data_IF_526131433001
#
_entry.id   IF_526131433001
#
_cell.length_a   1.000
_cell.length_b   1.000
_cell.length_c   1.000
_cell.angle_alpha   90.00
_cell.angle_beta   90.00
_cell.angle_gamma   90.00
#
_symmetry.space_group_name_H-M   'P 1'
#
loop_
_entity.id
_entity.type
_entity.pdbx_description
1 polymer ?
#
# COMPACT_ATOMS: atom_id res chain seq x y z
N UNK A 1 -14.13 24.20 4.23
CA UNK A 1 -13.84 23.55 4.95
C UNK A 1 -15.16 23.16 5.79
N UNK A 2 -15.66 22.41 6.48
CA UNK A 2 -16.81 22.24 7.44
C UNK A 2 -16.14 22.02 8.71
N UNK A 3 -16.91 22.65 9.25
CA UNK A 3 -16.01 22.95 10.69
C UNK A 3 -15.46 21.50 11.84
N UNK A 4 -16.30 20.05 11.58
CA UNK A 4 -15.62 18.83 11.85
C UNK A 4 -14.28 18.29 11.49
N UNK A 5 -13.59 18.66 10.21
CA UNK A 5 -12.18 18.50 10.50
C UNK A 5 -11.17 18.96 11.29
N UNK A 6 -11.38 20.07 11.66
CA UNK A 6 -10.58 20.93 12.66
C UNK A 6 -10.92 20.32 14.05
N UNK A 7 -12.04 20.17 14.33
CA UNK A 7 -12.31 19.27 15.52
C UNK A 7 -12.15 18.15 15.87
N UNK A 8 -12.12 17.23 14.82
CA UNK A 8 -11.25 15.85 14.80
C UNK A 8 -9.98 16.06 14.89
N UNK A 9 -9.01 16.77 13.89
CA UNK A 9 -7.97 17.19 14.21
C UNK A 9 -7.25 17.70 15.58
N UNK A 10 -8.51 18.73 16.02
CA UNK A 10 -8.13 19.18 17.62
C UNK A 10 -8.06 18.25 18.70
N UNK A 11 -9.12 16.86 18.91
CA UNK A 11 -9.36 15.69 19.13
C UNK A 11 -8.12 14.86 19.57
N UNK A 12 -7.74 14.81 17.90
CA UNK A 12 -6.50 14.01 17.73
C UNK A 12 -5.00 14.34 18.06
N UNK A 13 -5.11 15.84 18.65
CA UNK A 13 -4.24 16.63 18.40
C UNK A 13 -3.95 16.78 20.56
N UNK A 14 -4.95 16.44 21.09
CA UNK A 14 -4.90 16.64 22.59
C UNK A 14 -4.77 14.87 22.78
N UNK A 15 -5.35 14.22 21.84
CA UNK A 15 -4.86 12.88 22.52
C UNK A 15 -3.43 12.32 22.33
N UNK A 16 -3.09 13.03 21.61
CA UNK A 16 -1.88 13.02 21.33
C UNK A 16 -0.71 13.39 22.27
N UNK A 17 -0.91 14.72 22.51
CA UNK A 17 -0.59 15.58 23.71
C UNK A 17 -0.69 14.85 25.01
N UNK A 18 -1.82 13.95 25.59
CA UNK A 18 -1.86 13.20 26.48
C UNK A 18 -1.18 11.84 26.42
N UNK A 19 -1.14 11.24 25.39
CA UNK A 19 -0.34 10.02 24.99
C UNK A 19 1.26 10.59 25.43
N UNK A 20 1.16 11.66 25.17
CA UNK A 20 2.84 12.31 25.23
C UNK A 20 3.20 12.88 26.72
N UNK A 21 2.17 13.15 27.09
CA UNK A 21 2.57 13.50 28.40
C UNK A 21 2.13 12.15 29.51
N UNK A 22 1.26 11.36 29.64
CA UNK A 22 1.38 9.87 30.48
C UNK A 22 2.37 9.57 30.93
N UNK A 23 3.84 9.79 30.00
CA UNK A 23 4.96 8.87 30.52
C UNK A 23 5.48 9.89 31.82
N UNK A 24 5.58 10.70 31.35
CA UNK A 24 6.53 11.92 32.00
C UNK A 24 4.86 12.39 33.50
N UNK A 25 4.06 11.97 33.35
CA UNK A 25 3.11 12.06 34.67
C UNK A 25 3.39 10.82 35.60
N UNK A 26 3.15 9.64 34.58
CA UNK A 26 4.05 8.76 35.51
C UNK A 26 5.39 8.43 36.50
N UNK A 27 6.18 8.76 35.64
CA UNK A 27 7.56 9.73 35.97
C UNK A 27 7.43 10.62 37.31
N UNK A 28 7.00 11.61 36.91
CA UNK A 28 6.90 12.25 38.12
C UNK A 28 5.60 12.06 39.44
N UNK A 29 4.87 11.22 39.30
CA UNK A 29 4.42 10.48 40.29
C UNK A 29 4.75 9.05 40.57
N UNK A 30 5.70 8.45 40.10
CA UNK A 30 6.14 7.71 40.86
C UNK A 30 7.41 8.19 41.46
N UNK A 31 7.85 9.57 41.83
CA UNK A 31 9.35 10.11 41.79
C UNK A 31 8.88 10.52 43.34
N UNK A 32 7.39 10.52 43.91
CA UNK A 32 7.15 10.99 44.94
C UNK A 32 7.00 9.89 46.26
N UNK A 33 7.39 8.69 46.20
CA UNK A 33 7.88 7.66 47.33
C UNK A 33 8.87 7.39 47.40
N UNK A 34 9.43 7.68 48.87
CA UNK A 34 10.06 7.46 49.52
C UNK A 34 11.59 7.82 49.71
N UNK A 35 12.03 8.31 50.98
CA UNK A 35 13.85 8.96 50.86
C UNK A 35 14.08 7.13 52.03
N UNK A 36 15.38 6.80 51.45
CA UNK A 36 16.37 6.39 52.56
C UNK A 36 16.64 4.77 52.32
N UNK A 37 17.49 4.62 51.74
CA UNK A 37 19.03 3.57 52.42
C UNK A 37 20.17 3.18 51.58
N UNK A 38 21.29 3.63 52.10
CA UNK A 38 22.70 3.43 51.34
C UNK A 38 22.83 1.93 51.97
N UNK A 39 22.94 1.33 50.84
CA UNK A 39 23.59 0.11 51.57
C UNK A 39 24.64 -0.47 50.18
N UNK A 40 26.18 -0.17 49.67
CA UNK A 40 26.91 -1.12 49.32
C UNK A 40 26.99 -2.19 48.11
N UNK A 41 27.89 -2.11 47.32
CA UNK A 41 28.39 -2.88 46.49
C UNK A 41 28.63 -4.48 46.38
N UNK A 42 28.00 -4.83 45.65
CA UNK A 42 28.00 -6.58 45.16
C UNK A 42 28.29 -6.49 43.98
N UNK A 43 29.25 -6.64 43.22
CA UNK A 43 29.09 -7.77 41.76
C UNK A 43 28.70 -9.28 41.80
N UNK A 44 27.58 -9.40 41.63
CA UNK A 44 27.72 -10.63 41.14
C UNK A 44 26.89 -11.09 40.04
N UNK A 45 27.85 -12.00 39.08
CA UNK A 45 26.98 -12.21 37.61
C UNK A 45 26.10 -13.25 38.07
N UNK A 46 24.92 -13.47 37.52
CA UNK A 46 23.95 -14.29 37.31
C UNK A 46 23.76 -14.31 36.21
N UNK A 47 24.17 -15.53 35.64
CA UNK A 47 23.52 -16.29 34.52
C UNK A 47 21.76 -16.58 34.52
N UNK A 48 21.58 -16.69 32.91
CA UNK A 48 20.57 -17.40 32.78
C UNK A 48 18.78 -17.10 32.88
N UNK A 49 18.41 -16.16 31.66
CA UNK A 49 17.03 -15.64 31.20
C UNK A 49 16.66 -15.62 30.32
N UNK A 50 16.30 -16.51 29.40
CA UNK A 50 15.92 -16.91 28.00
C UNK A 50 15.27 -15.53 27.31
N UNK A 51 15.90 -14.41 26.82
CA UNK A 51 15.41 -13.70 25.75
C UNK A 51 15.39 -14.08 24.20
N UNK A 52 14.36 -14.48 23.90
CA UNK A 52 14.46 -15.02 22.63
C UNK A 52 15.56 -14.55 21.42
N UNK A 53 15.91 -15.25 20.87
CA UNK A 53 17.20 -15.02 20.10
C UNK A 53 16.80 -14.48 19.00
N UNK A 54 17.18 -12.57 18.89
CA UNK A 54 16.97 -12.09 17.47
C UNK A 54 17.32 -12.96 15.69
N UNK A 55 16.10 -13.39 15.38
CA UNK A 55 16.60 -13.94 14.36
C UNK A 55 17.65 -13.63 13.54
N UNK A 56 18.53 -14.35 13.29
CA UNK A 56 19.87 -14.14 12.63
C UNK A 56 19.71 -14.73 10.94
N UNK A 57 19.01 -14.09 10.44
CA UNK A 57 19.43 -14.37 8.91
C UNK A 57 20.82 -13.78 8.84
N UNK A 58 21.87 -14.62 8.19
CA UNK A 58 22.76 -14.01 8.17
C UNK A 58 23.71 -12.92 6.89
N UNK A 59 22.83 -11.99 7.08
CA UNK A 59 23.21 -11.05 6.02
C UNK A 59 23.07 -9.43 6.61
N UNK A 60 24.11 -9.05 5.74
CA UNK A 60 24.57 -7.45 6.40
C UNK A 60 22.97 -6.66 6.59
N UNK A 61 22.99 -5.81 7.78
CA UNK A 61 22.11 -4.93 7.96
C UNK A 61 21.93 -4.13 6.52
N UNK A 62 20.68 -3.70 6.26
CA UNK A 62 21.18 -2.18 5.25
C UNK A 62 20.90 -1.32 5.91
N UNK A 63 21.70 0.06 5.28
CA UNK A 63 21.76 1.65 6.11
C UNK A 63 20.68 1.64 6.71
N UNK A 64 20.63 2.39 7.73
CA UNK A 64 19.22 2.84 8.73
C UNK A 64 19.40 2.17 9.38
N UNK A 65 19.26 1.00 9.38
CA UNK A 65 18.92 -0.16 10.36
C UNK A 65 17.49 -1.16 9.79
N UNK A 66 17.33 -0.85 8.41
CA UNK A 66 16.76 -1.52 7.53
C UNK A 66 16.93 -3.34 7.71
N UNK A 67 16.03 -3.77 7.50
CA UNK A 67 16.50 -5.75 6.60
C UNK A 67 15.12 -5.79 6.23
N UNK A 68 16.06 -6.50 4.50
CA UNK A 68 15.05 -6.86 3.64
C UNK A 68 15.21 -8.77 3.53
N UNK A 69 14.05 -8.82 3.78
CA UNK A 69 13.45 -10.14 4.00
C UNK A 69 12.70 -10.57 2.73
N UNK A 70 13.66 -11.81 2.27
CA UNK A 70 13.23 -12.20 0.88
C UNK A 70 13.72 -13.32 0.71
N UNK A 71 12.88 -14.41 -0.27
CA UNK A 71 13.53 -15.30 -1.39
C UNK A 71 14.59 -14.67 -1.76
N UNK A 72 15.81 -15.73 -1.40
CA UNK A 72 16.65 -15.33 -2.58
C UNK A 72 16.94 -15.47 -4.06
N UNK A 73 16.96 -14.55 -4.75
CA UNK A 73 16.78 -14.26 -6.26
C UNK A 73 17.41 -13.78 -6.74
N UNK A 74 18.04 -13.91 -7.92
CA UNK A 74 18.42 -12.91 -8.76
C UNK A 74 18.10 -11.41 -8.85
N UNK A 75 16.51 -11.32 -8.33
CA UNK A 75 16.25 -10.06 -8.29
C UNK A 75 15.80 -9.19 -6.86
N UNK A 76 16.14 -10.41 -6.08
CA UNK A 76 16.37 -10.04 -4.60
C UNK A 76 17.99 -9.40 -4.72
N UNK A 77 18.74 -9.86 -5.12
CA UNK A 77 20.20 -9.19 -5.39
C UNK A 77 20.32 -7.83 -6.34
N UNK A 78 19.72 -7.47 -7.43
CA UNK A 78 19.63 -6.45 -7.87
C UNK A 78 19.07 -5.61 -6.79
N UNK A 79 17.82 -5.56 -5.90
CA UNK A 79 17.36 -5.11 -5.27
C UNK A 79 18.16 -4.76 -4.23
N UNK A 80 18.37 -5.66 -3.64
CA UNK A 80 19.39 -5.63 -2.59
C UNK A 80 21.19 -4.23 -2.33
N UNK A 81 21.33 -4.61 -3.95
CA UNK A 81 22.35 -4.14 -4.33
C UNK A 81 21.75 -2.52 -4.72
N UNK A 82 20.39 -2.03 -4.87
CA UNK A 82 19.88 -0.99 -5.14
C UNK A 82 19.78 -0.09 -4.12
N UNK A 83 18.90 -0.84 -2.85
CA UNK A 83 18.85 -0.39 -1.43
C UNK A 83 20.10 -0.26 -0.89
N UNK A 84 21.18 -0.86 -1.15
CA UNK A 84 22.46 -0.43 -0.10
C UNK A 84 23.28 0.96 -0.75
N UNK A 85 22.97 0.94 -2.07
CA UNK A 85 23.33 2.34 -2.29
C UNK A 85 22.36 3.64 -2.58
N UNK A 86 21.67 3.10 -1.87
CA UNK A 86 19.97 4.58 -1.78
C UNK A 86 20.84 5.39 -0.84
N UNK A 87 20.65 6.60 -1.28
CA UNK A 87 20.84 7.63 -0.10
C UNK A 87 19.38 7.55 0.63
N UNK A 88 18.33 7.24 0.51
CA UNK A 88 17.31 6.98 1.55
C UNK A 88 17.13 6.38 2.01
N UNK A 89 18.04 5.49 2.49
CA UNK A 89 18.51 4.35 3.77
C UNK A 89 19.48 4.66 4.65
N UNK A 90 20.13 6.33 4.38
CA UNK A 90 20.62 6.41 5.23
C UNK A 90 21.04 6.80 6.13
N UNK A 91 21.08 5.93 7.45
CA UNK A 91 21.24 6.71 8.91
C UNK A 91 21.28 8.31 9.12
N UNK A 92 20.28 8.65 10.08
CA UNK A 92 20.32 9.74 10.29
C UNK A 92 19.79 10.52 12.14
N UNK A 93 20.74 11.64 12.52
CA UNK A 93 20.06 11.60 13.97
C UNK A 93 18.41 11.41 14.61
N UNK A 94 18.35 10.85 15.45
CA UNK A 94 17.09 10.68 15.94
C UNK A 94 16.61 12.24 16.26
N UNK A 95 15.11 12.58 15.27
CA UNK A 95 14.61 13.81 15.87
C UNK A 95 13.71 13.31 16.75
N UNK A 96 12.73 14.61 17.88
CA UNK A 96 11.46 14.28 18.35
C UNK A 96 10.67 13.70 17.66
N UNK A 97 10.58 13.88 16.31
CA UNK A 97 9.77 13.35 15.40
C UNK A 97 9.98 11.46 15.49
N UNK A 98 10.87 10.95 16.19
CA UNK A 98 11.18 9.22 16.05
C UNK A 98 10.02 8.65 16.54
N UNK A 99 9.11 9.01 17.57
CA UNK A 99 8.33 8.33 18.30
C UNK A 99 7.32 7.86 17.20
N UNK A 100 6.60 6.31 17.33
CA UNK A 100 6.04 5.94 16.14
C UNK A 100 4.53 6.66 16.53
N UNK A 101 3.92 6.91 17.85
CA UNK A 101 3.04 7.43 17.46
C UNK A 101 2.63 8.81 17.03
N UNK A 102 3.81 9.37 16.77
CA UNK A 102 3.93 11.04 16.25
C UNK A 102 4.17 10.58 15.08
N UNK A 103 5.27 9.97 14.04
CA UNK A 103 5.23 9.62 13.22
C UNK A 103 3.83 9.09 12.31
N UNK A 104 3.23 7.96 12.92
CA UNK A 104 1.81 7.61 12.61
C UNK A 104 0.49 9.20 12.94
N UNK A 105 0.38 10.06 13.72
CA UNK A 105 -0.46 11.29 14.07
C UNK A 105 0.32 12.16 12.94
N UNK A 106 1.17 12.36 12.81
CA UNK A 106 2.00 13.57 11.16
C UNK A 106 1.04 12.85 10.10
N UNK A 107 1.25 11.91 10.21
CA UNK A 107 0.32 11.03 8.68
C UNK A 107 -0.70 11.26 8.36
N UNK A 108 -1.49 10.91 9.78
CA UNK A 108 -3.03 11.47 9.85
C UNK A 108 -3.84 12.61 9.83
N UNK A 109 -2.60 13.59 10.94
CA UNK A 109 -3.33 14.61 10.81
C UNK A 109 -3.15 16.17 10.72
N UNK A 110 -1.44 16.11 9.83
CA UNK A 110 -1.14 17.00 9.40
C UNK A 110 -1.76 17.46 8.13
N UNK A 111 -2.29 18.86 8.11
CA UNK A 111 -2.88 19.16 6.64
C UNK A 111 -2.09 19.29 5.48
N UNK A 112 -2.57 18.85 4.51
CA UNK A 112 -2.24 18.44 2.99
C UNK A 112 -2.30 20.12 2.69
N UNK A 113 -1.20 20.55 2.75
CA UNK A 113 -0.17 21.78 2.05
C UNK A 113 -0.93 21.74 0.65
N UNK A 114 -0.63 22.77 -0.12
CA UNK A 114 -0.90 23.19 -1.75
C UNK A 114 -0.19 21.86 -2.22
N UNK A 115 -1.31 21.44 -2.52
CA UNK A 115 -1.26 20.04 -3.24
C UNK A 115 -1.10 20.15 -5.00
N UNK A 116 -0.84 19.00 -5.61
CA UNK A 116 -0.70 18.65 -7.07
C UNK A 116 -2.13 19.34 -7.44
N UNK A 117 -2.45 19.82 -8.78
CA UNK A 117 -3.47 20.17 -9.35
C UNK A 117 -3.92 18.40 -9.92
N UNK A 118 -5.63 18.36 -9.47
CA UNK A 118 -5.93 17.15 -9.91
C UNK A 118 -6.97 17.29 -10.73
N UNK A 119 -6.83 16.49 -12.01
CA UNK A 119 -8.17 16.22 -12.69
C UNK A 119 -8.41 15.02 -12.42
N UNK A 120 -9.59 15.00 -12.23
CA UNK A 120 -11.22 13.84 -12.09
C UNK A 120 -11.59 13.41 -12.97
N UNK A 121 -11.10 11.98 -12.83
CA UNK A 121 -12.63 10.85 -14.37
C UNK A 121 -13.19 10.69 -13.56
N UNK A 122 -14.44 10.22 -14.22
CA UNK A 122 -15.36 9.33 -13.48
C UNK A 122 -15.52 8.04 -14.32
N UNK A 123 -15.19 6.72 -13.65
CA UNK A 123 -14.97 5.31 -14.71
C UNK A 123 -16.52 4.73 -13.95
N UNK A 124 -17.44 4.54 -14.55
CA UNK A 124 -18.64 3.71 -14.60
C UNK A 124 -18.36 2.48 -15.00
N UNK A 125 -18.77 1.12 -13.74
CA UNK A 125 -18.73 -0.04 -13.52
C UNK A 125 -19.64 -1.12 -14.67
N UNK A 126 -19.11 -1.86 -14.70
CA UNK A 126 -20.30 -3.17 -14.91
C UNK A 126 -21.46 -2.91 -14.29
N UNK A 127 -21.69 -2.49 -13.12
CA UNK A 127 -22.53 -2.82 -12.44
C UNK A 127 -23.41 -1.33 -11.54
N UNK A 128 -23.12 -0.91 -12.97
CA UNK A 128 -23.67 0.60 -12.94
C UNK A 128 -23.02 1.74 -11.84
N UNK A 129 -21.84 1.17 -11.01
CA UNK A 129 -21.17 1.76 -9.86
C UNK A 129 -20.12 2.91 -10.35
N UNK A 130 -19.83 3.69 -9.13
CA UNK A 130 -18.67 5.17 -10.27
C UNK A 130 -17.68 4.72 -8.83
N UNK A 131 -16.32 4.01 -9.49
CA UNK A 131 -15.34 5.06 -9.14
C UNK A 131 -14.39 6.12 -9.75
N UNK A 132 -13.82 7.23 -8.79
CA UNK A 132 -12.66 8.09 -9.38
C UNK A 132 -11.27 7.68 -9.48
N UNK A 133 -10.77 8.46 -10.63
CA UNK A 133 -9.32 8.72 -10.87
C UNK A 133 -8.67 10.24 -10.68
N UNK A 134 -8.32 10.18 -9.80
CA UNK A 134 -7.50 11.38 -9.94
C UNK A 134 -6.19 11.73 -10.81
N UNK A 135 -6.15 12.27 -11.88
CA UNK A 135 -5.08 12.26 -12.41
C UNK A 135 -3.99 13.59 -11.53
N UNK A 136 -2.66 13.37 -12.01
CA UNK A 136 -1.95 14.36 -10.76
C UNK A 136 -1.58 14.86 -12.37
N UNK A 137 -1.81 16.26 -12.13
CA UNK A 137 -1.39 17.30 -13.04
C UNK A 137 -0.34 18.37 -12.63
N UNK A 138 0.77 18.24 -13.41
CA UNK A 138 1.98 19.20 -12.88
C UNK A 138 2.76 19.76 -14.51
N UNK A 139 3.47 20.77 -14.00
CA UNK A 139 4.68 21.00 -15.45
C UNK A 139 5.04 19.37 -15.07
N UNK A 140 5.65 19.54 -16.36
CA UNK A 140 6.27 17.98 -16.63
C UNK A 140 7.86 18.56 -16.56
N UNK A 141 8.48 18.07 -15.21
CA UNK A 141 9.97 18.51 -15.43
C UNK A 141 10.89 18.27 -16.60
N UNK A 142 11.84 19.49 -16.85
CA UNK A 142 12.28 19.00 -18.14
C UNK A 142 13.46 18.39 -18.14
N UNK A 143 13.64 17.44 -16.91
CA UNK A 143 14.81 16.36 -16.64
C UNK A 143 14.27 15.13 -17.29
N UNK A 144 15.42 14.40 -16.59
CA UNK A 144 15.26 13.31 -17.31
C UNK A 144 14.01 12.39 -16.94
N UNK A 145 13.38 11.88 -18.22
CA UNK A 145 12.08 10.51 -17.91
C UNK A 145 12.74 9.64 -17.91
N UNK A 146 11.96 8.76 -16.22
CA UNK A 146 11.87 7.77 -16.55
C UNK A 146 11.03 7.09 -17.93
N UNK A 147 11.87 6.87 -19.00
CA UNK A 147 10.68 6.30 -20.09
C UNK A 147 11.23 5.22 -20.55
N UNK A 148 10.50 4.27 -20.89
CA UNK A 148 10.65 2.89 -21.63
C UNK A 148 11.31 3.03 -22.69
N UNK A 149 12.19 2.09 -23.28
CA UNK A 149 12.61 1.75 -25.02
C UNK A 149 11.44 3.14 -25.83
N UNK A 150 10.63 2.76 -25.52
CA UNK A 150 9.61 3.53 -26.54
C UNK A 150 9.60 5.61 -25.82
N UNK A 151 10.18 6.23 -24.98
CA UNK A 151 9.81 7.46 -24.86
C UNK A 151 8.48 7.30 -23.66
N UNK A 152 7.54 6.55 -23.94
CA UNK A 152 6.36 7.19 -22.96
C UNK A 152 6.80 6.91 -21.59
N UNK A 153 6.03 7.75 -20.73
CA UNK A 153 6.11 8.02 -19.12
C UNK A 153 5.68 6.67 -18.43
N UNK A 154 6.18 5.64 -17.32
CA UNK A 154 5.27 4.94 -16.75
C UNK A 154 3.80 5.40 -15.89
N UNK A 155 2.92 5.21 -15.91
CA UNK A 155 2.10 5.23 -15.08
C UNK A 155 2.02 4.75 -13.57
N UNK A 156 1.87 5.47 -12.50
CA UNK A 156 1.62 4.94 -11.59
C UNK A 156 0.33 5.21 -10.54
N UNK A 157 -0.04 3.98 -10.47
CA UNK A 157 -1.50 4.34 -9.70
C UNK A 157 -1.36 4.12 -8.13
N UNK A 158 -1.58 4.87 -7.71
CA UNK A 158 -1.69 4.86 -6.45
C UNK A 158 -3.06 4.77 -5.46
N UNK A 159 -3.26 3.28 -4.37
CA UNK A 159 -4.45 3.66 -3.72
C UNK A 159 -4.06 3.50 -2.18
N UNK A 160 -4.86 4.43 -2.11
CA UNK A 160 -5.23 5.11 -0.66
C UNK A 160 -5.64 4.10 0.21
N UNK A 161 -5.61 4.37 1.55
CA UNK A 161 -6.41 3.62 2.59
C UNK A 161 -7.74 2.85 2.35
N UNK A 162 -8.39 1.60 2.83
CA UNK A 162 -9.37 1.99 2.52
C UNK A 162 -10.56 2.74 3.13
N UNK A 163 -9.56 3.62 4.25
CA UNK A 163 -10.78 4.84 4.90
C UNK A 163 -10.43 5.84 3.68
N UNK A 164 -10.45 5.87 2.59
CA UNK A 164 -10.82 6.99 1.93
C UNK A 164 -10.17 8.23 1.85
N UNK A 165 -9.21 8.37 3.06
CA UNK A 165 -8.60 9.89 3.15
C UNK A 165 -7.61 9.51 2.34
N UNK A 166 -7.65 11.24 1.28
CA UNK A 166 -6.37 11.47 0.94
C UNK A 166 -5.58 12.05 2.06
N UNK A 167 -4.30 11.34 1.87
CA UNK A 167 -3.52 11.67 3.20
C UNK A 167 -2.21 12.66 2.38
N UNK A 168 -1.68 13.58 3.35
CA UNK A 168 -0.63 14.18 2.66
C UNK A 168 0.75 13.42 2.67
N UNK A 169 1.06 11.93 2.48
CA UNK A 169 1.91 11.08 2.25
C UNK A 169 1.45 10.76 0.87
N UNK A 170 0.20 10.47 0.50
CA UNK A 170 -0.11 9.73 -1.22
C UNK A 170 0.00 11.22 -2.01
N UNK A 171 -0.53 12.69 -1.51
CA UNK A 171 0.15 12.97 -2.37
C UNK A 171 1.74 14.23 -2.60
N UNK A 172 2.38 13.44 -1.53
CA UNK A 172 3.50 13.96 -1.61
C UNK A 172 4.50 12.76 -2.53
N UNK A 173 3.76 11.25 -2.19
CA UNK A 173 4.44 10.42 -3.70
C UNK A 173 4.30 10.92 -4.66
N UNK A 174 3.22 11.58 -5.05
CA UNK A 174 2.27 11.51 -6.52
C UNK A 174 3.40 13.04 -6.97
N UNK A 175 3.93 13.69 -6.18
CA UNK A 175 4.41 15.11 -6.28
C UNK A 175 6.19 14.16 -7.04
N UNK A 176 6.59 13.23 -6.07
CA UNK A 176 8.11 12.78 -6.07
C UNK A 176 8.06 11.90 -6.99
N UNK A 177 7.19 11.16 -7.54
CA UNK A 177 6.61 10.36 -8.60
C UNK A 177 6.57 11.30 -10.14
N UNK A 178 5.98 12.49 -10.38
CA UNK A 178 6.07 13.52 -10.98
C UNK A 178 6.86 13.93 -11.31
N UNK A 179 7.96 14.23 -10.31
CA UNK A 179 9.22 14.55 -10.38
C UNK A 179 9.97 13.53 -11.10
N UNK A 180 9.62 12.38 -10.84
CA UNK A 180 11.00 11.29 -11.53
C UNK A 180 10.56 10.76 -12.69
N UNK A 181 9.41 11.69 -13.50
CA UNK A 181 8.71 11.20 -14.77
C UNK A 181 7.47 10.05 -14.89
N UNK A 182 7.41 9.69 -13.56
CA UNK A 182 5.92 9.12 -13.86
C UNK A 182 4.48 9.64 -13.81
N UNK A 183 3.84 9.23 -14.29
CA UNK A 183 2.39 9.30 -14.21
C UNK A 183 1.27 9.12 -13.28
N UNK A 184 1.46 10.07 -12.18
CA UNK A 184 0.31 9.29 -11.07
C UNK A 184 -0.74 9.65 -11.22
N UNK A 185 -1.68 8.70 -10.58
CA UNK A 185 -3.18 8.46 -10.78
C UNK A 185 -3.14 7.85 -9.59
N UNK A 186 -4.86 8.50 -8.99
CA UNK A 186 -5.33 8.02 -7.86
C UNK A 186 -6.42 7.35 -7.81
N UNK A 187 -6.17 6.20 -7.19
CA UNK A 187 -8.13 5.29 -7.13
C UNK A 187 -8.52 5.87 -5.89
N UNK A 188 -9.73 6.56 -6.08
CA UNK A 188 -10.97 6.55 -5.31
C UNK A 188 -12.32 5.66 -5.28
N UNK A 189 -12.62 4.81 -4.51
CA UNK A 189 -13.41 3.52 -4.26
C UNK A 189 -14.63 3.96 -3.85
N UNK A 190 -15.68 3.62 -4.29
CA UNK A 190 -17.04 4.31 -4.80
C UNK A 190 -17.82 5.05 -2.89
N UNK A 191 -17.67 5.98 -3.05
CA UNK A 191 -18.35 6.70 -1.62
C UNK A 191 -17.28 7.56 -1.08
N UNK A 192 -15.84 7.06 -1.91
CA UNK A 192 -15.12 7.91 -0.57
C UNK A 192 -14.30 8.80 -1.89
N UNK A 193 -13.95 9.90 -1.13
CA UNK A 193 -12.89 11.09 -1.58
C UNK A 193 -13.69 12.29 -2.92
N UNK A 194 -15.43 12.20 -2.58
CA UNK A 194 -16.28 12.54 -3.27
C UNK A 194 -16.60 11.75 -4.43
N UNK A 195 -16.21 10.83 -4.49
CA UNK A 195 -17.00 10.30 -5.47
C UNK A 195 -18.41 9.63 -5.05
N UNK A 196 -19.17 9.97 -5.45
CA UNK A 196 -20.91 9.55 -5.67
C UNK A 196 -20.77 8.05 -5.09
N UNK A 197 -21.44 7.46 -4.62
CA UNK A 197 -22.53 6.42 -4.53
C UNK A 197 -23.66 6.70 -5.21
N UNK A 198 -23.96 6.20 -6.65
CA UNK A 198 -24.87 5.80 -7.24
C UNK A 198 -25.56 4.56 -7.37
N UNK A 199 -25.04 3.49 -6.59
CA UNK A 199 -25.84 2.27 -6.36
C UNK A 199 -25.35 2.71 -4.86
N UNK A 200 -26.44 1.35 -4.05
CA UNK A 200 -26.55 1.20 -2.64
C UNK A 200 -25.41 0.05 -2.76
N UNK A 201 -24.82 -0.16 -3.31
CA UNK A 201 -23.29 -1.53 -3.25
C UNK A 201 -21.73 -0.09 -3.05
N UNK A 202 -21.88 -0.78 -1.59
CA UNK A 202 -20.19 -0.21 -1.24
C UNK A 202 -19.49 -1.52 -1.90
N UNK A 203 -17.64 -1.01 -1.41
CA UNK A 203 -17.29 -2.10 -2.31
C UNK A 203 -16.39 -3.17 -0.78
N UNK A 204 -16.57 -3.91 -0.71
CA UNK A 204 -15.87 -4.89 0.04
C UNK A 204 -14.16 -4.39 0.81
N UNK A 205 -13.72 -5.03 1.90
CA UNK A 205 -12.53 -4.52 2.41
C UNK A 205 -11.57 -4.78 1.17
N UNK A 206 -11.21 -6.36 0.82
CA UNK A 206 -10.23 -6.76 0.34
C UNK A 206 -10.76 -7.37 -1.37
N UNK A 207 -12.17 -6.73 -2.27
CA UNK A 207 -12.80 -7.04 -3.23
C UNK A 207 -12.13 -6.32 -3.97
N UNK A 208 -11.63 -7.21 -5.00
CA UNK A 208 -10.72 -6.59 -6.04
C UNK A 208 -11.57 -5.92 -7.58
N UNK A 209 -12.22 -6.22 -7.57
CA UNK A 209 -13.70 -6.05 -8.31
C UNK A 209 -13.03 -4.95 -9.23
N UNK A 210 -13.81 -3.68 -8.68
CA UNK A 210 -13.62 -2.38 -8.80
C UNK A 210 -12.22 -1.61 -9.54
N UNK A 211 -10.85 -2.52 -8.68
CA UNK A 211 -9.82 -1.94 -8.75
C UNK A 211 -9.42 -2.98 -10.22
N UNK A 212 -9.56 -3.78 -10.55
CA UNK A 212 -9.34 -4.57 -11.99
C UNK A 212 -10.47 -3.78 -13.08
N UNK A 213 -11.27 -3.14 -13.14
CA UNK A 213 -11.86 -2.77 -13.86
C UNK A 213 -11.13 -0.99 -14.50
N UNK A 214 -11.09 -0.50 -13.20
CA UNK A 214 -9.90 0.61 -13.57
C UNK A 214 -8.29 0.57 -13.82
N UNK A 215 -7.82 -0.72 -13.37
CA UNK A 215 -6.68 -1.28 -13.85
C UNK A 215 -6.52 -1.67 -15.73
N UNK A 216 -7.81 -2.19 -15.88
CA UNK A 216 -8.06 -2.66 -17.38
C UNK A 216 -8.21 -0.90 -18.23
N UNK A 217 -9.09 -0.32 -17.82
CA UNK A 217 -9.10 1.10 -18.08
C UNK A 217 -7.54 1.93 -18.21
N UNK A 218 -7.01 2.01 -16.96
CA UNK A 218 -5.93 2.48 -17.22
C UNK A 218 -5.26 2.23 -18.24
N UNK A 219 -5.02 0.79 -18.60
CA UNK A 219 -4.20 0.14 -19.56
C UNK A 219 -4.24 0.01 -20.85
N UNK A 220 -5.92 0.09 -21.05
CA UNK A 220 -6.99 0.65 -22.37
C UNK A 220 -6.14 1.97 -23.32
N UNK A 221 -6.24 2.79 -21.87
CA UNK A 221 -5.88 4.51 -22.19
C UNK A 221 -4.34 4.69 -22.63
N UNK A 222 -3.24 3.65 -21.61
CA UNK A 222 -2.08 3.89 -21.47
C UNK A 222 -1.67 2.61 -22.42
N UNK A 223 -1.45 1.85 -23.48
CA UNK A 223 -1.20 0.51 -23.57
C UNK A 223 0.47 0.34 -23.45
N UNK A 224 1.06 1.21 -23.98
CA UNK A 224 2.42 0.68 -24.24
C UNK A 224 3.24 1.19 -22.79
N UNK A 225 2.64 1.96 -21.59
CA UNK A 225 3.09 2.60 -20.81
C UNK A 225 3.41 1.42 -19.41
N UNK A 226 4.30 1.25 -18.71
CA UNK A 226 4.33 0.46 -17.79
C UNK A 226 3.59 0.64 -16.64
N UNK A 227 3.10 -0.27 -15.76
CA UNK A 227 1.97 0.09 -15.08
C UNK A 227 2.33 -0.33 -13.70
N UNK A 228 2.89 0.95 -12.52
CA UNK A 228 3.46 -0.22 -11.41
C UNK A 228 1.92 0.70 -10.47
N UNK A 229 2.32 0.20 -8.96
CA UNK A 229 1.36 0.31 -8.39
C UNK A 229 1.52 0.56 -6.92
N UNK A 230 1.16 1.79 -5.99
CA UNK A 230 1.84 1.82 -4.67
C UNK A 230 -0.16 1.54 -3.91
N UNK A 231 -0.01 1.04 -2.64
CA UNK A 231 -1.12 0.73 -1.39
C UNK A 231 -0.67 1.75 -0.35
N UNK A 232 -1.33 2.00 0.25
CA UNK A 232 -0.88 2.80 1.62
C UNK A 232 -2.20 2.06 3.02
N UNK A 233 -1.33 1.99 3.86
CA UNK A 233 -1.71 1.14 4.75
C UNK A 233 -2.77 -0.26 4.78
N UNK A 234 -4.25 0.22 4.72
CA UNK A 234 -5.18 -1.39 4.69
C UNK A 234 -5.40 -1.10 3.09
N UNK A 235 -5.24 0.09 1.97
CA UNK A 235 -5.42 0.20 0.85
C UNK A 235 -4.92 -1.30 0.37
N UNK A 236 -3.99 -1.89 1.28
CA UNK A 236 -2.88 -2.99 0.02
C UNK A 236 -3.95 -4.44 0.52
N UNK A 237 -4.88 -4.59 1.06
CA UNK A 237 -5.93 -5.15 0.73
C UNK A 237 -6.43 -5.48 -0.56
N UNK A 238 -6.56 -4.66 -1.19
CA UNK A 238 -7.39 -4.39 -2.44
C UNK A 238 -6.54 -4.48 -3.32
N UNK A 239 -5.06 -4.16 -3.43
CA UNK A 239 -3.97 -4.45 -4.24
C UNK A 239 -3.48 -5.66 -4.11
N UNK A 240 -3.10 -6.13 -3.12
CA UNK A 240 -2.79 -7.42 -3.23
C UNK A 240 -3.98 -8.70 -3.45
N UNK A 241 -5.12 -8.48 -3.02
CA UNK A 241 -6.12 -9.20 -3.93
C UNK A 241 -6.22 -9.35 -5.10
N UNK A 242 -6.28 -8.28 -5.66
CA UNK A 242 -6.42 -7.78 -7.50
C UNK A 242 -4.56 -8.70 -7.66
N UNK A 243 -3.41 -8.92 -7.31
CA UNK A 243 -2.84 -9.47 -7.99
C UNK A 243 -2.83 -11.01 -7.74
N UNK A 244 -3.26 -11.55 -6.75
CA UNK A 244 -3.90 -12.99 -6.56
C UNK A 244 -4.39 -13.46 -7.55
N UNK A 245 -5.66 -12.72 -7.54
CA UNK A 245 -6.92 -13.30 -8.16
C UNK A 245 -6.78 -13.36 -10.10
N UNK A 246 -5.30 -11.77 -10.03
CA UNK A 246 -4.65 -11.86 -11.41
C UNK A 246 -3.95 -12.60 -12.00
N UNK A 247 -3.40 -12.93 -10.71
CA UNK A 247 -1.52 -13.82 -11.49
C UNK A 247 -0.84 -13.14 -12.26
N UNK A 248 -0.72 -14.05 -13.04
CA UNK A 248 0.30 -13.99 -14.70
C UNK A 248 -0.63 -12.99 -15.75
N UNK A 249 -1.86 -12.65 -15.27
CA UNK A 249 -2.74 -11.57 -16.39
C UNK A 249 -2.90 -10.20 -15.68
N UNK A 250 -1.95 -9.93 -14.88
CA UNK A 250 -1.84 -9.12 -14.25
C UNK A 250 -1.06 -7.72 -15.15
N UNK A 251 -1.69 -6.45 -15.47
CA UNK A 251 -1.44 -5.97 -16.38
C UNK A 251 -0.24 -5.01 -15.51
N UNK A 252 -0.04 -4.81 -13.96
CA UNK A 252 0.73 -4.12 -13.03
C UNK A 252 2.20 -4.46 -13.34
N UNK A 253 3.00 -4.17 -13.63
CA UNK A 253 4.29 -5.12 -13.29
C UNK A 253 5.27 -4.85 -12.21
N UNK A 254 4.80 -4.09 -11.26
CA UNK A 254 5.14 -4.17 -9.98
C UNK A 254 4.83 -3.45 -9.19
N UNK A 255 4.88 -3.63 -7.90
CA UNK A 255 3.51 -3.24 -6.76
C UNK A 255 4.65 -2.92 -5.58
N UNK A 256 4.23 -1.49 -4.74
CA UNK A 256 5.04 -1.32 -3.44
C UNK A 256 3.59 -1.26 -2.42
N UNK A 257 3.84 -1.78 -1.48
CA UNK A 257 2.60 -1.44 -0.23
C UNK A 257 3.10 -1.03 1.40
N UNK A 258 2.77 0.40 1.97
CA UNK A 258 3.16 1.08 2.09
C UNK A 258 2.50 0.63 3.92
N UNK A 259 3.56 0.36 4.95
CA UNK A 259 2.82 -0.51 5.86
C UNK A 259 1.87 -1.22 5.97
N UNK A 260 1.49 -2.61 5.17
CA UNK A 260 0.40 -3.04 4.57
C UNK A 260 -0.27 -3.55 6.27
N UNK A 261 -1.34 -3.94 5.60
CA UNK A 261 -2.29 -5.14 6.50
C UNK A 261 -2.45 -6.32 6.42
N UNK A 262 -1.21 -7.10 6.14
CA UNK A 262 -1.57 -8.97 5.70
C UNK A 262 -2.68 -9.20 6.21
N UNK A 263 -2.76 -9.80 7.40
CA UNK A 263 -3.51 -10.28 7.93
C UNK A 263 -4.89 -9.55 8.99
N UNK A 264 -5.84 -9.63 8.22
CA UNK A 264 -6.56 -8.52 7.94
C UNK A 264 -8.04 -8.76 9.09
N UNK A 265 -8.06 -10.08 8.83
CA UNK A 265 -9.24 -10.80 9.78
C UNK A 265 -8.72 -10.64 11.17
N UNK A 266 -7.65 -10.97 11.51
CA UNK A 266 -7.16 -11.33 12.89
C UNK A 266 -6.65 -9.64 13.57
N UNK A 267 -6.22 -8.61 12.41
CA UNK A 267 -5.95 -7.19 12.57
C UNK A 267 -7.92 -6.96 12.70
N UNK A 268 -9.10 -7.03 12.52
CA UNK A 268 -10.24 -6.43 12.55
C UNK A 268 -10.53 -7.31 14.01
N UNK A 269 -9.98 -8.77 14.35
CA UNK A 269 -10.74 -9.51 15.64
C UNK A 269 -9.64 -9.33 17.05
N UNK A 270 -8.30 -8.94 16.79
CA UNK A 270 -7.68 -7.82 17.92
C UNK A 270 -7.96 -6.67 17.87
N UNK A 271 -8.93 -5.96 17.36
CA UNK A 271 -9.41 -4.59 17.51
C UNK A 271 -7.99 -3.41 17.63
N UNK A 272 -8.19 -1.98 16.83
CA UNK A 272 -6.63 -1.74 17.68
C UNK A 272 -6.95 -0.79 18.53
N UNK A 273 -5.69 -0.23 19.43
CA UNK A 273 -5.19 0.44 20.35
C UNK A 273 -6.19 1.45 20.63
N UNK A 274 -6.86 1.95 21.60
CA UNK A 274 -8.52 2.64 21.34
C UNK A 274 -8.38 4.18 20.69
N UNK A 275 -6.97 5.12 20.86
CA UNK A 275 -7.37 6.04 20.12
C UNK A 275 -6.78 6.25 18.78
N UNK A 276 -6.98 4.80 17.90
CA UNK A 276 -6.71 4.95 16.37
C UNK A 276 -8.07 4.27 16.00
N UNK A 277 -8.41 3.00 16.90
CA UNK A 277 -10.23 2.41 16.93
C UNK A 277 -11.15 3.66 16.45
N UNK A 278 -11.01 4.60 17.58
CA UNK A 278 -12.43 5.65 17.67
C UNK A 278 -12.08 6.24 16.33
N UNK A 279 -10.77 6.97 16.47
CA UNK A 279 -10.35 7.94 15.53
C UNK A 279 -10.90 7.44 13.58
N UNK A 280 -10.58 6.09 13.69
CA UNK A 280 -11.28 5.21 12.13
C UNK A 280 -12.78 5.38 12.00
N UNK A 281 -13.13 4.42 12.97
CA UNK A 281 -14.50 4.77 13.34
C UNK A 281 -14.80 5.53 13.27
N UNK A 282 -14.97 6.96 13.71
CA UNK A 282 -15.42 7.98 13.42
C UNK A 282 -15.52 8.65 12.01
N UNK A 283 -14.07 8.58 11.45
CA UNK A 283 -14.26 8.64 10.87
C UNK A 283 -15.41 8.37 9.39
N UNK A 284 -15.45 6.86 9.33
CA UNK A 284 -15.63 6.09 8.30
C UNK A 284 -17.54 6.45 8.72
N UNK A 285 -17.86 6.44 9.95
CA UNK A 285 -19.53 7.16 10.53
C UNK A 285 -19.78 8.40 9.17
N UNK A 286 -18.37 9.46 9.57
CA UNK A 286 -18.92 10.83 8.99
C UNK A 286 -18.45 10.93 7.45
N UNK A 287 -17.85 9.92 7.15
CA UNK A 287 -17.89 9.69 5.49
C UNK A 287 -18.95 8.95 5.21
N UNK A 288 -19.94 7.88 5.54
CA UNK A 288 -21.11 7.22 5.31
C UNK A 288 -22.36 8.21 5.62
N UNK A 289 -21.84 9.25 6.77
CA UNK A 289 -23.41 9.51 6.87
C UNK A 289 -24.05 10.33 5.88
N UNK A 290 -23.36 11.00 4.67
CA UNK A 290 -23.69 11.01 3.88
C UNK A 290 -24.92 10.67 2.67
N UNK A 291 -24.55 9.05 2.99
CA UNK A 291 -25.37 8.15 1.90
C UNK A 291 -26.43 7.32 2.59
N UNK A 292 -26.44 7.83 3.99
CA UNK A 292 -27.56 7.27 5.06
C UNK A 292 -28.91 6.73 3.84
N UNK A 293 -29.64 7.89 3.28
CA UNK A 293 -30.67 7.19 2.62
C UNK A 293 -30.47 6.28 1.76
N UNK A 294 -28.95 6.59 0.64
CA UNK A 294 -29.06 4.89 -0.43
C UNK A 294 -28.76 4.03 0.55
N UNK A 295 -28.22 3.87 1.66
CA UNK A 295 -28.06 2.37 2.42
C UNK A 295 -28.88 2.09 2.99
N UNK A 296 -29.92 3.00 3.30
CA UNK A 296 -30.73 2.30 4.33
C UNK A 296 -31.95 0.79 4.03
N UNK A 297 -31.86 0.80 2.61
CA UNK A 297 -32.76 -0.44 2.10
C UNK A 297 -31.59 -1.57 2.12
N UNK A 298 -30.65 -1.61 1.99
CA UNK A 298 -29.67 -2.23 2.01
C UNK A 298 -28.92 -2.69 3.50
N UNK A 299 -28.94 -1.85 4.32
CA UNK A 299 -28.29 -2.44 5.09
C UNK A 299 -28.76 -1.20 6.72
N UNK A 300 -28.57 -1.82 7.92
CA UNK A 300 -29.45 -1.60 9.39
C UNK A 300 -28.40 -0.20 9.69
N UNK A 301 -28.75 0.79 9.25
CA UNK A 301 -27.53 2.00 9.68
C UNK A 301 -27.86 2.63 10.38
N UNK A 302 -28.86 2.50 11.52
CA UNK A 302 -29.05 2.50 13.13
C UNK A 302 -28.08 1.96 13.69
N UNK A 303 -28.15 0.36 13.13
CA UNK A 303 -27.25 -0.77 14.22
C UNK A 303 -25.58 0.14 13.50
N UNK A 304 -24.95 0.49 12.59
CA UNK A 304 -24.56 0.82 12.05
C UNK A 304 -23.29 1.94 12.91
N UNK A 305 -24.79 3.12 13.08
CA UNK A 305 -23.93 3.63 13.28
C UNK A 305 -23.57 4.38 15.05
N UNK A 306 -24.37 3.07 15.51
CA UNK A 306 -24.15 2.79 16.97
C UNK A 306 -22.94 1.79 17.26
N UNK A 307 -22.54 1.40 16.15
CA UNK A 307 -21.04 0.31 16.31
C UNK A 307 -20.36 0.88 17.30
N UNK A 308 -19.38 0.28 18.26
CA UNK A 308 -18.14 0.79 18.56
C UNK A 308 -17.26 0.04 18.62
N UNK A 309 -16.97 -0.66 17.86
CA UNK A 309 -15.74 -1.35 17.03
C UNK A 309 -15.46 -1.52 15.47
N UNK A 310 -14.78 -1.22 14.50
CA UNK A 310 -14.46 -1.54 13.49
C UNK A 310 -14.60 -2.39 12.79
N UNK A 311 -14.14 -3.89 13.67
CA UNK A 311 -14.93 -5.13 13.70
C UNK A 311 -16.77 -5.16 13.58
N UNK A 312 -17.22 -4.28 14.40
CA UNK A 312 -18.70 -4.62 14.61
C UNK A 312 -19.51 -3.77 13.14
N UNK A 313 -18.78 -2.49 12.84
CA UNK A 313 -19.12 -1.76 11.84
C UNK A 313 -18.84 -2.45 10.64
N UNK A 314 -17.66 -3.38 10.04
CA UNK A 314 -17.58 -3.71 8.85
C UNK A 314 -18.56 -4.82 9.03
N UNK A 315 -18.49 -6.03 10.08
CA UNK A 315 -20.13 -6.88 9.84
C UNK A 315 -21.21 -6.53 9.68
N UNK A 316 -21.69 -5.45 10.47
CA UNK A 316 -22.78 -4.46 9.88
C UNK A 316 -22.76 -4.13 8.66
N UNK A 317 -21.79 -3.44 7.81
CA UNK A 317 -22.28 -3.30 6.70
C UNK A 317 -22.09 -4.10 5.75
N UNK A 318 -21.46 -5.35 6.00
CA UNK A 318 -21.21 -6.41 4.71
C UNK A 318 -22.00 -7.22 5.01
N UNK A 319 -21.91 -7.97 6.20
CA UNK A 319 -22.46 -9.36 6.88
C UNK A 319 -24.06 -9.36 7.30
N UNK A 320 -24.33 -8.23 7.72
CA UNK A 320 -25.80 -8.13 7.96
C UNK A 320 -26.39 -7.32 7.02
N UNK A 321 -26.06 -7.25 5.90
CA UNK A 321 -27.03 -6.79 4.54
C UNK A 321 -28.64 -7.40 5.11
N UNK A 322 -29.77 -6.65 4.29
CA UNK A 322 -31.17 -6.60 4.63
C UNK A 322 -31.01 -8.19 3.64
N UNK A 323 -30.71 -8.25 2.34
CA UNK A 323 -30.70 -8.69 1.62
C UNK A 323 -30.04 -10.73 1.45
N UNK A 324 -28.67 -9.91 1.91
CA UNK A 324 -28.22 -11.44 1.58
C UNK A 324 -26.70 -11.38 3.16
N UNK A 325 -27.56 -11.78 3.52
CA UNK A 325 -26.64 -11.74 5.15
C UNK A 325 -25.64 -12.78 4.82
N UNK A 326 -24.34 -12.79 5.43
CA UNK A 326 -23.52 -13.53 4.75
C UNK A 326 -22.79 -14.24 6.90
N UNK A 327 -22.35 -14.83 6.83
CA UNK A 327 -21.09 -14.99 8.13
C UNK A 327 -19.98 -14.01 8.47
N UNK A 328 -19.51 -14.08 9.57
CA UNK A 328 -17.96 -12.98 9.30
C UNK A 328 -16.99 -14.24 8.51
N UNK A 329 -16.81 -15.96 8.51
CA UNK A 329 -16.21 -16.44 8.15
C UNK A 329 -16.11 -16.17 6.36
N UNK A 330 -17.28 -16.30 5.75
CA UNK A 330 -17.47 -16.19 4.55
C UNK A 330 -17.42 -14.68 4.00
N UNK A 331 -16.94 -13.68 4.74
CA UNK A 331 -16.84 -12.40 4.29
C UNK A 331 -15.02 -12.84 3.98
N UNK A 332 -14.87 -13.36 5.29
CA UNK A 332 -13.17 -13.47 5.01
C UNK A 332 -12.46 -14.08 3.76
N UNK A 333 -13.10 -15.41 3.88
CA UNK A 333 -12.97 -16.25 2.57
C UNK A 333 -12.82 -15.43 0.86
N UNK A 334 -13.49 -14.63 0.96
CA UNK A 334 -13.48 -13.65 -0.10
C UNK A 334 -12.59 -12.35 0.17
N UNK A 335 -12.35 -12.02 0.94
CA UNK A 335 -11.88 -10.71 1.37
C UNK A 335 -10.55 -10.98 2.22
N UNK A 336 -10.22 -11.98 2.20
CA UNK A 336 -8.98 -11.97 2.79
C UNK A 336 -7.74 -11.79 1.79
N UNK A 337 -7.00 -10.49 1.52
CA UNK A 337 -5.89 -10.41 0.89
C UNK A 337 -4.66 -11.12 0.53
N UNK A 338 -4.98 -12.39 1.40
CA UNK A 338 -3.95 -13.26 0.57
C UNK A 338 -4.28 -14.47 0.45
N UNK A 339 -5.69 -14.69 0.42
CA UNK A 339 -6.33 -15.56 0.08
C UNK A 339 -5.96 -16.71 -1.33
N UNK A 340 -4.97 -15.47 -2.40
CA UNK A 340 -4.65 -16.06 -4.06
C UNK A 340 -3.32 -15.57 -3.51
N UNK A 341 -2.62 -15.34 -2.37
CA UNK A 341 -0.98 -14.91 -3.20
C UNK A 341 -0.25 -15.80 -3.92
N UNK A 342 -0.33 -16.66 -3.78
CA UNK A 342 0.74 -18.09 -4.27
C UNK A 342 0.71 -17.88 -5.74
N UNK A 343 -0.29 -17.48 -6.28
CA UNK A 343 -0.95 -16.67 -7.77
C UNK A 343 -0.49 -16.01 -8.33
N UNK A 344 0.17 -14.89 -7.47
CA UNK A 344 0.47 -13.61 -7.40
C UNK A 344 2.04 -13.90 -8.23
N UNK A 345 2.24 -12.99 -9.54
CA UNK A 345 3.39 -13.62 -10.23
C UNK A 345 3.95 -12.20 -10.59
N UNK A 346 3.59 -10.60 -9.83
CA UNK A 346 4.17 -9.33 -10.00
C UNK A 346 5.02 -9.47 -8.40
N UNK A 347 6.08 -8.77 -8.61
CA UNK A 347 7.05 -8.48 -7.65
C UNK A 347 6.61 -7.28 -6.86
N UNK A 348 6.42 -7.16 -5.61
CA UNK A 348 6.22 -6.06 -4.77
C UNK A 348 6.54 -6.61 -3.54
N UNK A 349 7.19 -4.79 -3.18
CA UNK A 349 7.78 -4.76 -2.11
C UNK A 349 6.77 -4.09 -0.77
N UNK A 350 6.90 -4.67 0.35
CA UNK A 350 6.37 -4.42 1.37
C UNK A 350 7.83 -3.54 2.45
N UNK A 351 7.07 -2.12 2.62
CA UNK A 351 7.64 -1.65 3.65
C UNK A 351 7.30 -1.21 5.15
N UNK A 352 7.32 -2.32 5.96
CA UNK A 352 6.92 -1.76 7.59
C UNK A 352 7.79 -1.89 8.45
N UNK A 353 7.35 -1.20 9.43
CA UNK A 353 8.12 -0.70 10.82
C UNK A 353 7.71 -1.55 11.66
N UNK A 354 8.69 -2.14 12.80
CA UNK A 354 9.06 -3.22 13.94
C UNK A 354 8.08 -2.04 15.00
N UNK A 355 7.77 -0.85 14.72
CA UNK A 355 7.46 -0.08 15.90
C UNK A 355 6.03 0.08 15.57
N UNK A 356 5.22 -0.03 14.89
CA UNK A 356 3.60 0.25 13.50
C UNK A 356 2.80 0.38 14.81
N UNK A 357 2.09 1.27 15.45
CA UNK A 357 1.12 0.97 16.63
C UNK A 357 -0.46 0.67 16.18
N UNK A 358 -0.13 0.76 14.36
CA UNK A 358 -2.04 0.22 14.12
C UNK A 358 -1.63 -0.97 13.31
N UNK A 359 -0.66 -1.61 12.99
CA UNK A 359 -0.57 -3.03 12.59
C UNK A 359 -0.17 -3.72 13.86
N UNK A 360 0.68 -3.35 14.52
CA UNK A 360 0.77 -3.94 15.62
C UNK A 360 2.09 -4.80 15.37
N UNK A 361 2.78 -5.90 16.48
CA UNK A 361 4.34 -6.36 16.54
C UNK A 361 4.09 -7.07 15.50
N UNK A 362 5.51 -6.91 14.73
CA UNK A 362 5.79 -7.90 13.74
C UNK A 362 5.77 -9.56 13.95
N UNK A 363 5.98 -9.83 14.95
CA UNK A 363 5.80 -11.53 15.21
C UNK A 363 4.24 -12.00 15.05
N UNK A 364 3.52 -11.38 15.42
CA UNK A 364 1.96 -11.67 15.06
C UNK A 364 1.21 -11.18 13.61
N UNK A 365 1.60 -9.84 13.17
CA UNK A 365 0.48 -9.42 12.01
C UNK A 365 1.64 -9.85 10.74
N UNK A 366 2.72 -9.69 10.48
CA UNK A 366 3.75 -9.91 9.66
C UNK A 366 3.79 -11.07 9.13
N UNK A 367 3.31 -12.18 8.13
CA UNK A 367 3.79 -13.22 7.87
C UNK A 367 4.53 -13.77 7.06
N UNK A 368 6.02 -13.76 8.09
CA UNK A 368 7.23 -13.90 7.52
C UNK A 368 7.46 -15.15 6.76
N UNK A 369 7.01 -15.77 6.65
CA UNK A 369 7.19 -17.35 5.98
C UNK A 369 6.59 -16.56 4.33
N UNK A 370 5.79 -16.09 4.54
CA UNK A 370 5.26 -15.56 2.85
C UNK A 370 6.76 -15.29 2.14
N UNK A 371 7.56 -14.47 2.83
CA UNK A 371 8.65 -13.54 2.08
C UNK A 371 9.41 -14.56 2.26
N UNK A 372 10.01 -15.70 2.90
CA UNK A 372 10.56 -16.56 2.65
C UNK A 372 10.56 -17.51 1.62
N UNK A 373 9.11 -17.79 1.18
CA UNK A 373 8.76 -18.55 0.49
C UNK A 373 8.42 -18.55 -1.11
N UNK A 374 7.55 -17.42 -0.54
CA UNK A 374 7.95 -16.71 -2.28
C UNK A 374 8.50 -15.53 -2.69
N UNK A 375 8.75 -16.12 -3.95
CA UNK A 375 9.99 -15.08 -4.94
C UNK A 375 9.72 -13.70 -5.65
N UNK A 376 8.19 -13.71 -5.71
CA UNK A 376 7.53 -12.08 -5.87
C UNK A 376 7.94 -11.37 -4.13
N UNK A 377 7.63 -11.76 -3.40
CA UNK A 377 7.66 -10.77 -2.52
C UNK A 377 8.37 -10.19 -1.18
N UNK A 378 8.75 -9.11 -1.34
CA UNK A 378 10.03 -8.49 -0.59
C UNK A 378 9.51 -7.76 0.50
N UNK A 379 10.21 -7.98 1.70
CA UNK A 379 9.41 -7.04 2.88
C UNK A 379 10.88 -6.38 3.34
N UNK A 380 10.68 -4.64 2.95
CA UNK A 380 11.92 -4.16 3.55
C UNK A 380 11.52 -3.77 5.28
N UNK A 381 12.01 -4.14 6.10
CA UNK A 381 11.72 -3.90 7.69
C UNK A 381 12.55 -3.00 8.40
N UNK A 382 12.21 -1.90 8.43
CA UNK A 382 12.62 -0.62 9.49
C UNK A 382 12.32 -0.96 11.36
N UNK A 383 12.96 -0.45 12.05
CA UNK A 383 12.93 -0.25 13.31
C UNK A 383 11.99 0.81 13.62
N UNK A 384 12.00 1.60 12.73
CA UNK A 384 11.23 3.10 13.14
C UNK A 384 10.80 3.35 12.05
N UNK A 385 9.41 3.83 12.10
CA UNK A 385 8.55 4.45 11.09
C UNK A 385 6.98 5.02 11.28
N UNK A 386 6.86 4.22 12.15
CA UNK A 386 5.14 4.47 12.80
C UNK A 386 4.53 3.41 11.64
N UNK A 387 3.09 3.61 11.73
CA UNK A 387 2.03 3.59 10.65
C UNK A 387 2.12 4.57 9.57
N UNK A 388 2.62 4.18 8.39
CA UNK A 388 2.77 4.58 6.78
C UNK A 388 4.06 6.14 7.24
N UNK A 389 4.33 6.33 8.34
CA UNK A 389 4.93 7.89 8.81
C UNK A 389 6.52 8.00 8.57
N UNK A 390 7.49 7.47 7.98
CA UNK A 390 8.61 6.77 7.63
C UNK A 390 9.12 8.47 7.35
N UNK A 391 9.19 9.09 8.03
CA UNK A 391 9.36 10.63 7.89
C UNK A 391 11.23 10.90 8.30
N UNK A 392 11.51 11.30 7.82
CA UNK A 392 12.46 12.28 8.02
C UNK A 392 12.58 13.54 8.66
N UNK A 393 13.61 14.47 9.18
CA UNK A 393 13.70 15.75 9.62
C UNK A 393 13.02 16.43 9.12
N UNK A 394 12.41 16.94 7.72
CA UNK A 394 11.65 17.42 7.51
C UNK A 394 10.24 16.70 6.63
N UNK A 395 9.28 17.27 6.88
CA UNK A 395 7.98 16.59 6.94
C UNK A 395 7.52 15.89 5.60
N UNK A 396 8.29 16.46 4.46
CA UNK A 396 8.22 15.91 3.01
C UNK A 396 9.09 15.64 2.43
N UNK A 397 9.68 15.20 1.54
CA UNK A 397 9.22 13.64 1.37
C UNK A 397 9.18 12.57 1.97
N UNK A 398 8.07 11.38 2.64
CA UNK A 398 8.75 10.15 3.52
C UNK A 398 10.01 9.66 2.79
N UNK A 399 10.82 8.98 3.55
CA UNK A 399 12.14 8.02 2.71
C UNK A 399 11.47 6.97 2.11
N UNK A 400 10.59 6.05 2.22
CA UNK A 400 9.26 5.38 1.77
C UNK A 400 9.37 5.62 0.28
N UNK A 401 9.24 6.70 0.35
CA UNK A 401 8.59 6.85 -1.20
C UNK A 401 9.84 7.41 -2.14
N UNK A 402 11.33 7.66 -1.59
CA UNK A 402 12.07 7.57 -2.17
C UNK A 402 12.53 5.75 -2.68
N UNK A 403 12.24 5.31 -1.84
CA UNK A 403 12.67 3.97 -1.79
C UNK A 403 12.28 3.32 -2.45
N UNK A 404 10.79 3.81 -2.61
CA UNK A 404 9.92 2.71 -3.92
C UNK A 404 10.09 3.37 -5.38
N UNK A 405 10.08 4.86 -5.35
CA UNK A 405 10.66 5.09 -6.81
C UNK A 405 11.85 4.74 -7.45
N UNK A 406 12.91 3.86 -6.35
CA UNK A 406 14.22 3.36 -6.21
C UNK A 406 13.71 1.90 -6.76
N UNK A 407 13.10 0.94 -6.02
CA UNK A 407 12.56 -0.15 -6.30
C UNK A 407 11.66 -0.49 -8.17
N UNK A 408 11.41 0.69 -8.78
CA UNK A 408 10.20 0.56 -9.45
C UNK A 408 11.73 0.55 -10.94
N UNK A 409 12.52 1.64 -10.26
CA UNK A 409 13.53 1.57 -11.55
C UNK A 409 14.68 0.55 -11.57
N UNK A 410 15.08 0.01 -10.29
CA UNK A 410 15.77 -1.18 -10.07
C UNK A 410 14.65 -2.50 -11.40
N UNK A 411 13.53 -2.65 -10.91
CA UNK A 411 12.75 -3.76 -11.31
C UNK A 411 12.71 -3.50 -13.35
N UNK A 412 12.57 -2.00 -13.28
CA UNK A 412 12.43 -1.93 -14.82
C UNK A 412 13.45 -2.30 -15.44
N UNK A 413 15.03 -1.51 -14.75
CA UNK A 413 16.46 -2.25 -15.22
C UNK A 413 16.32 -4.21 -15.38
N UNK A 414 16.12 -3.95 -14.11
CA UNK A 414 16.07 -5.83 -14.03
C UNK A 414 15.78 -6.40 -15.56
N UNK A 415 14.36 -6.35 -15.79
CA UNK A 415 13.62 -6.97 -16.67
C UNK A 415 13.85 -6.30 -18.01
N UNK A 416 14.77 -5.11 -18.25
CA UNK A 416 15.27 -4.86 -19.52
C UNK A 416 16.68 -5.51 -20.12
N UNK A 417 17.14 -6.15 -18.65
CA UNK A 417 18.72 -6.26 -18.99
C UNK A 417 17.95 -8.15 -19.19
N UNK A 418 16.99 -9.24 -18.65
CA UNK A 418 16.50 -9.80 -18.85
C UNK A 418 15.90 -10.02 -20.78
N UNK A 419 15.74 -9.30 -20.65
CA UNK A 419 14.66 -9.22 -22.40
C UNK A 419 16.46 -9.63 -23.33
N UNK A 420 17.08 -7.91 -23.09
CA UNK A 420 18.18 -8.09 -23.64
C UNK A 420 18.87 -9.55 -24.17
N UNK A 421 19.21 -10.25 -22.79
CA UNK A 421 19.81 -11.78 -22.32
C UNK A 421 18.73 -12.83 -23.38
N UNK A 422 18.07 -11.96 -23.33
CA UNK A 422 16.73 -13.43 -23.80
C UNK A 422 16.49 -13.20 -25.60
N UNK A 423 16.68 -11.98 -25.74
CA UNK A 423 17.14 -11.31 -27.22
C UNK A 423 18.41 -12.02 -27.58
N UNK A 424 19.44 -11.51 -27.14
CA UNK A 424 21.10 -13.06 -27.31
C UNK A 424 20.69 -13.92 -27.59
N UNK A 425 20.61 -14.66 -26.17
CA UNK A 425 20.12 -16.01 -26.76
C UNK A 425 19.22 -16.72 -28.10
N UNK A 426 18.31 -15.98 -28.25
CA UNK A 426 17.37 -16.50 -29.90
C UNK A 426 18.50 -15.88 -30.64
N UNK A 427 19.16 -15.03 -30.81
CA UNK A 427 20.29 -14.51 -32.22
C UNK A 427 20.89 -15.65 -32.20
N UNK A 428 22.15 -15.88 -30.81
CA UNK A 428 22.81 -17.55 -31.04
C UNK A 428 22.18 -18.06 -31.46
N UNK A 429 20.92 -19.14 -30.97
CA UNK A 429 20.35 -20.17 -31.15
C UNK A 429 20.28 -20.12 -32.36
N UNK A 430 19.89 -18.84 -32.78
CA UNK A 430 19.37 -18.74 -34.78
C UNK A 430 21.20 -18.66 -35.78
N UNK A 431 22.11 -18.38 -34.86
CA UNK A 431 23.06 -18.64 -35.77
C UNK A 431 23.84 -20.09 -35.30
N UNK A 432 23.38 -20.53 -34.54
CA UNK A 432 23.87 -21.81 -33.74
C UNK A 432 23.35 -23.11 -34.95
N UNK A 433 21.74 -22.41 -35.18
CA UNK A 433 20.99 -23.61 -35.88
C UNK A 433 20.98 -23.26 -37.53
N UNK A 434 21.64 -22.11 -37.91
CA UNK A 434 21.56 -22.21 -39.63
C UNK A 434 22.57 -22.91 -40.63
N UNK A 435 23.18 -24.14 -39.98
CA UNK A 435 24.07 -24.89 -40.41
C UNK A 435 23.29 -26.26 -41.12
N UNK A 436 21.93 -26.24 -41.09
CA UNK A 436 21.81 -27.41 -42.20
C UNK A 436 20.38 -26.99 -42.32
N UNK A 437 20.34 -27.44 -43.96
CA UNK A 437 18.94 -27.31 -44.54
C UNK A 437 18.43 -26.52 -45.41
N UNK A 438 18.97 -26.11 -46.74
CA UNK A 438 18.03 -25.94 -48.01
C UNK A 438 16.85 -27.00 -48.07
N UNK A 439 15.67 -26.14 -47.77
CA UNK A 439 14.53 -27.29 -48.35
C UNK A 439 13.09 -26.39 -47.94
N UNK A 440 12.65 -26.10 -49.24
CA UNK A 440 11.06 -25.53 -49.71
C UNK A 440 10.20 -24.35 -48.84
N UNK A 441 10.16 -23.79 -49.52
CA UNK A 441 9.54 -22.52 -48.89
C UNK A 441 8.07 -22.92 -49.11
N UNK A 442 7.24 -22.99 -47.93
CA UNK A 442 5.64 -22.98 -47.97
C UNK A 442 5.32 -22.12 -47.77
N UNK A 443 4.52 -21.61 -48.28
CA UNK A 443 3.82 -19.83 -48.17
C UNK A 443 2.52 -20.38 -47.14
N UNK A 444 3.01 -20.05 -45.69
CA UNK A 444 1.64 -20.33 -45.05
C UNK A 444 0.96 -18.87 -45.41
N UNK A 445 -0.27 -18.74 -45.47
CA UNK A 445 -1.40 -18.06 -45.68
C UNK A 445 -1.82 -16.83 -44.48
N UNK A 446 -1.45 -15.83 -44.19
CA UNK A 446 -1.79 -14.85 -42.83
C UNK A 446 -3.83 -15.48 -42.85
N UNK A 447 -3.65 -15.93 -41.29
CA UNK A 447 -4.68 -15.74 -41.01
C UNK A 447 -5.27 -14.84 -40.73
N UNK A 448 -6.71 -13.86 -40.65
CA UNK A 448 -7.11 -12.78 -40.37
C UNK A 448 -6.97 -12.19 -38.83
N UNK A 449 -6.34 -10.96 -38.78
CA UNK A 449 -6.33 -10.32 -37.28
C UNK A 449 -8.27 -10.86 -36.72
N UNK A 450 -8.11 -11.68 -35.85
CA UNK A 450 -9.64 -11.39 -35.18
C UNK A 450 -9.82 -9.97 -34.96
N UNK A 451 -10.69 -8.98 -34.69
CA UNK A 451 -10.87 -7.88 -34.38
C UNK A 451 -11.21 -7.39 -32.66
N UNK A 452 -10.18 -7.35 -32.35
CA UNK A 452 -9.70 -7.15 -30.45
C UNK A 452 -10.57 -5.92 -30.36
N UNK A 453 -11.56 -5.39 -31.11
CA UNK A 453 -12.59 -4.15 -30.78
C UNK A 453 -13.77 -4.46 -30.06
N UNK A 454 -14.34 -5.68 -30.54
CA UNK A 454 -15.49 -6.18 -29.77
C UNK A 454 -15.45 -6.87 -28.44
N UNK A 455 -14.45 -6.83 -27.95
CA UNK A 455 -14.63 -7.13 -26.46
C UNK A 455 -14.50 -6.52 -25.66
N UNK A 456 -14.53 -5.07 -25.35
CA UNK A 456 -14.54 -3.84 -24.54
C UNK A 456 -15.91 -3.00 -24.92
N UNK A 457 -16.80 -3.60 -24.42
CA UNK A 457 -18.20 -2.43 -24.26
C UNK A 457 -17.32 -1.57 -23.13
N UNK A 458 -16.86 -0.76 -23.25
CA UNK A 458 -16.85 0.82 -22.24
C UNK A 458 -17.57 1.59 -22.29
N UNK A 459 -18.18 1.51 -20.64
CA UNK A 459 -19.62 2.90 -20.97
C UNK A 459 -18.47 3.97 -20.64
N UNK A 460 -19.30 5.11 -21.04
CA UNK A 460 -18.48 6.25 -21.18
C UNK A 460 -17.31 6.77 -19.73
N UNK A 461 -16.42 7.36 -19.61
CA UNK A 461 -15.85 7.94 -18.82
C UNK A 461 -16.25 9.22 -19.45
N UNK A 462 -16.60 9.80 -17.71
CA UNK A 462 -16.99 11.45 -17.35
C UNK A 462 -15.53 12.63 -17.61
N UNK A 463 -14.87 13.31 -17.37
CA UNK A 463 -14.28 14.34 -17.21
C UNK A 463 -14.81 15.32 -16.66
N UNK A 464 -14.53 15.80 -15.82
CA UNK A 464 -15.04 17.17 -15.12
C UNK A 464 -13.42 17.85 -15.26
#
# INVERSE_FOLDING_TARGET
MPPWGAALALLLAALALLGLLAPRLRRAVGARTLPGARGQDHEEEADGGGAAAPFSDGREPLPGGCRLICKPSALAQCLLSALRRSTALEPRPRSWLSGPHLQTLCHFVLPVGPGPELAREYLQLADDGLVALDWVVGPCPRGRRVTNAGGLPAVLLVIPSAWGRLTRNVLGLCLLALERGYYPVIFHRRGHHGCPLVSPRLQPFGDPSDLKEAVTYIRFRHPAAPLFAVSEGSGSALLLSYLGECGSSSYVTGAACISPVLRCREWFEAGLPWPYERGFLLHQKVALSRYVSALQDTVDTHRLFRSRSLREFEETLFCHTKSFPISWDTYWDHNDPLRDVDEAAVPVLCISSADDPVCGPPDHFLPTELFHNNPYFFLLLSHHGGHCGFLRQEPLPAWSHEVILEYFRALTEFFRTEERMKGLSRHRASFLGGRRRWGTLQKREASPSSNLEEIFSWKRSYTR
#
